data_IF_627661780119
#
_entry.id   IF_627661780119
#
_cell.length_a   1.000
_cell.length_b   1.000
_cell.length_c   1.000
_cell.angle_alpha   90.00
_cell.angle_beta   90.00
_cell.angle_gamma   90.00
#
_symmetry.space_group_name_H-M   'P 1'
#
loop_
_entity.id
_entity.type
_entity.pdbx_description
1 polymer ?
#
# COMPACT_ATOMS: atom_id res chain seq x y z
N UNK A 1 2.96 8.99 10.48
CA UNK A 1 1.95 7.87 10.84
C UNK A 1 0.84 8.11 10.12
N UNK A 2 0.13 7.08 9.35
CA UNK A 2 -0.39 7.33 8.03
C UNK A 2 -2.16 7.01 9.26
N UNK A 3 -3.26 7.92 8.88
CA UNK A 3 -4.42 7.71 9.24
C UNK A 3 -5.17 7.29 8.42
N UNK A 4 -6.17 6.40 8.90
CA UNK A 4 -7.27 5.55 7.94
C UNK A 4 -8.11 7.14 7.16
N UNK A 5 -8.35 8.42 7.90
CA UNK A 5 -9.05 9.14 6.92
C UNK A 5 -8.12 10.07 6.13
N UNK A 6 -7.28 9.35 6.21
CA UNK A 6 -6.29 9.97 4.59
C UNK A 6 -6.48 8.85 3.87
N UNK A 7 -7.24 7.85 3.67
CA UNK A 7 -6.96 6.58 2.52
C UNK A 7 -8.75 7.16 2.04
N UNK A 8 -8.93 6.47 1.02
CA UNK A 8 -10.15 6.27 0.36
C UNK A 8 -11.14 5.13 0.54
N UNK A 9 -12.62 5.13 1.15
CA UNK A 9 -12.93 4.15 1.24
C UNK A 9 -13.16 2.56 0.20
N UNK A 10 -13.61 1.89 0.15
CA UNK A 10 -13.54 0.65 -0.80
C UNK A 10 -14.51 1.01 -1.80
N UNK A 11 -15.92 2.05 -1.84
CA UNK A 11 -16.45 2.18 -2.96
C UNK A 11 -15.75 3.49 -4.04
N UNK A 12 -14.37 3.93 -3.15
CA UNK A 12 -13.61 4.53 -4.10
C UNK A 12 -12.65 3.58 -5.02
N UNK A 13 -12.09 2.42 -4.04
CA UNK A 13 -10.72 1.75 -4.58
C UNK A 13 -11.84 0.44 -5.82
N UNK A 14 -12.81 0.74 -5.72
CA UNK A 14 -13.91 -0.02 -6.86
C UNK A 14 -13.44 0.12 -7.79
N UNK A 15 -13.21 1.58 -8.18
CA UNK A 15 -13.31 2.52 -9.66
C UNK A 15 -11.98 2.61 -9.46
N UNK A 16 -11.16 2.88 -9.18
CA UNK A 16 -10.30 3.76 -8.78
C UNK A 16 -9.08 3.13 -7.98
N UNK A 17 -7.71 3.08 -8.52
CA UNK A 17 -6.40 2.59 -7.49
C UNK A 17 -6.24 3.85 -6.75
N UNK A 18 -5.84 4.03 -5.80
CA UNK A 18 -5.63 4.94 -4.52
C UNK A 18 -3.73 4.57 -4.47
N UNK A 19 -2.88 5.65 -4.54
CA UNK A 19 -1.73 5.95 -4.78
C UNK A 19 -1.17 6.64 -3.56
N UNK A 20 -0.05 6.94 -2.79
CA UNK A 20 -0.16 8.07 -1.89
C UNK A 20 1.68 7.38 -1.59
N UNK A 21 2.44 8.39 -0.95
CA UNK A 21 3.54 8.47 -0.68
C UNK A 21 3.67 9.01 1.26
N UNK A 22 4.85 8.52 1.60
CA UNK A 22 5.19 8.68 2.76
C UNK A 22 6.55 9.11 3.33
N UNK A 23 7.10 10.09 3.23
CA UNK A 23 8.62 9.93 3.84
C UNK A 23 9.47 8.82 2.95
N UNK A 24 9.71 9.01 1.85
CA UNK A 24 10.47 8.13 1.23
C UNK A 24 10.11 6.57 0.90
N UNK A 25 8.93 6.28 1.40
CA UNK A 25 8.07 5.11 0.99
C UNK A 25 6.33 5.94 0.38
N UNK A 26 6.68 4.96 -0.75
CA UNK A 26 5.33 4.66 -1.80
C UNK A 26 4.57 3.62 -1.52
N UNK A 27 3.03 3.91 -1.31
CA UNK A 27 2.11 2.81 -1.45
C UNK A 27 1.20 3.23 -2.32
N UNK A 28 0.72 2.02 -2.68
CA UNK A 28 -0.35 1.87 -3.61
C UNK A 28 -1.47 0.90 -3.51
N UNK A 29 -3.29 1.17 -3.12
CA UNK A 29 -3.83 0.20 -2.92
C UNK A 29 -4.75 0.12 -4.19
N UNK A 30 -5.28 -1.01 -4.27
CA UNK A 30 -6.21 -1.28 -5.72
C UNK A 30 -6.90 -2.49 -5.49
N UNK A 31 -7.92 -2.60 -6.24
CA UNK A 31 -8.59 -4.17 -6.13
C UNK A 31 -8.32 -5.16 -6.52
N UNK A 32 -7.67 -5.90 -6.25
CA UNK A 32 -7.39 -7.31 -6.99
C UNK A 32 -8.41 -8.29 -6.97
N UNK A 33 -8.55 -8.91 -8.29
CA UNK A 33 -9.46 -10.05 -8.20
C UNK A 33 -8.56 -11.38 -8.70
N UNK A 34 -8.51 -12.21 -7.62
CA UNK A 34 -7.46 -13.18 -7.61
C UNK A 34 -8.19 -14.29 -7.82
N UNK A 35 -8.00 -15.28 -9.10
CA UNK A 35 -8.35 -16.21 -9.19
C UNK A 35 -8.36 -17.60 -8.20
N UNK A 36 -9.80 -18.09 -8.32
CA UNK A 36 -10.42 -18.76 -7.06
C UNK A 36 -10.86 -18.03 -5.47
N UNK A 37 -10.71 -17.40 -5.52
CA UNK A 37 -11.33 -16.65 -4.58
C UNK A 37 -12.63 -15.49 -4.19
N UNK A 38 -13.38 -16.05 -3.43
CA UNK A 38 -15.33 -15.82 -3.47
C UNK A 38 -15.20 -14.14 -3.69
N UNK A 39 -14.69 -13.45 -4.75
CA UNK A 39 -15.02 -11.98 -4.49
C UNK A 39 -13.58 -11.08 -4.76
N UNK A 40 -13.91 -9.94 -4.43
CA UNK A 40 -12.40 -8.79 -4.96
C UNK A 40 -11.51 -8.90 -3.30
N UNK A 41 -10.31 -8.62 -3.00
CA UNK A 41 -9.62 -8.38 -2.30
C UNK A 41 -8.91 -7.27 -2.65
N UNK A 42 -7.84 -6.72 -1.39
CA UNK A 42 -7.70 -5.22 -1.08
C UNK A 42 -5.64 -5.52 -1.50
N UNK A 43 -5.62 -5.04 -2.62
CA UNK A 43 -4.21 -5.17 -2.79
C UNK A 43 -3.19 -3.88 -1.94
N UNK A 44 -2.40 -4.13 -1.12
CA UNK A 44 -1.94 -2.83 -0.22
C UNK A 44 -0.64 -3.58 -0.92
N UNK A 45 0.42 -2.54 -2.03
CA UNK A 45 1.56 -2.58 -2.39
C UNK A 45 2.51 -1.58 -1.85
N UNK A 46 3.51 -1.69 -1.17
CA UNK A 46 5.03 -0.54 -0.88
C UNK A 46 6.18 -0.91 -1.70
N UNK A 47 7.06 0.35 -1.66
CA UNK A 47 8.06 0.07 -2.81
C UNK A 47 8.82 1.86 -2.30
N UNK A 48 9.97 1.40 -2.17
CA UNK A 48 10.81 2.87 -1.70
C UNK A 48 10.71 3.78 -2.88
N UNK A 49 11.06 4.94 -2.68
CA UNK A 49 11.57 5.87 -3.64
C UNK A 49 13.02 5.91 -4.35
N UNK A 50 13.77 6.15 -5.67
CA UNK A 50 13.14 7.20 -5.86
C UNK A 50 12.14 6.85 -7.77
N UNK A 51 12.55 4.77 -7.80
CA UNK A 51 12.38 4.71 -8.86
C UNK A 51 10.70 4.66 -8.62
N UNK A 52 9.94 4.61 -10.24
CA UNK A 52 8.01 4.30 -9.80
C UNK A 52 8.35 2.93 -10.09
N UNK A 53 6.83 2.49 -9.42
CA UNK A 53 6.38 1.20 -9.64
C UNK A 53 7.16 0.10 -10.45
N UNK A 54 6.76 0.18 -12.22
CA UNK A 54 7.62 -0.69 -12.97
C UNK A 54 9.15 -0.20 -13.00
N UNK A 55 9.75 0.62 -12.37
CA UNK A 55 11.38 0.29 -12.39
C UNK A 55 11.66 -0.31 -11.10
N UNK A 56 10.89 -0.27 -9.76
CA UNK A 56 10.92 -0.77 -8.66
C UNK A 56 11.36 -2.76 -9.13
N UNK A 57 12.50 -3.28 -8.41
CA UNK A 57 12.05 -4.45 -8.42
C UNK A 57 11.07 -5.08 -7.59
N UNK A 58 10.86 -6.22 -7.85
CA UNK A 58 9.41 -7.13 -7.43
C UNK A 58 10.07 -7.76 -5.57
N UNK A 59 11.20 -7.93 -6.16
CA UNK A 59 12.41 -7.82 -4.68
C UNK A 59 12.00 -7.23 -4.00
N UNK A 60 11.99 -5.83 -4.09
CA UNK A 60 11.61 -4.40 -3.40
C UNK A 60 10.44 -4.02 -2.88
N UNK A 61 9.19 -4.53 -3.85
CA UNK A 61 7.85 -4.43 -3.59
C UNK A 61 7.50 -5.75 -2.61
N UNK A 62 6.35 -4.70 -1.65
CA UNK A 62 5.88 -5.98 -0.83
C UNK A 62 4.45 -5.59 -0.85
N UNK A 63 3.79 -6.54 -0.98
CA UNK A 63 2.22 -6.57 -1.30
C UNK A 63 1.46 -7.28 -0.42
N UNK A 64 0.60 -6.46 0.32
CA UNK A 64 -0.58 -7.49 1.35
C UNK A 64 -1.41 -7.21 0.83
N UNK A 65 -2.18 -8.79 0.72
CA UNK A 65 -3.47 -8.93 0.05
C UNK A 65 -4.78 -8.81 1.30
N UNK A 66 -5.67 -8.09 1.94
CA UNK A 66 -6.30 -7.77 2.49
C UNK A 66 -8.00 -8.21 2.25
N UNK A 67 -8.97 -8.00 2.99
CA UNK A 67 -9.90 -8.27 2.40
C UNK A 67 -10.57 -6.89 2.09
N UNK A 68 -11.53 -6.97 0.70
CA UNK A 68 -11.76 -5.73 0.26
C UNK A 68 -13.58 -5.02 0.84
N UNK A 69 -12.76 -4.73 2.37
CA UNK A 69 -13.86 -3.97 3.40
C UNK A 69 -13.03 -2.93 4.19
N UNK A 70 -14.04 -2.36 4.57
CA UNK A 70 -13.10 -1.31 5.49
C UNK A 70 -12.40 -1.77 6.74
N UNK A 71 -12.46 -2.92 6.67
CA UNK A 71 -11.80 -3.69 8.19
C UNK A 71 -10.43 -3.25 7.49
N UNK A 72 -10.44 -4.11 6.04
CA UNK A 72 -8.93 -4.38 5.78
C UNK A 72 -8.70 -3.04 4.96
N UNK A 73 -9.21 -2.17 4.62
CA UNK A 73 -8.57 -0.84 4.95
C UNK A 73 -7.98 -0.41 5.84
N UNK A 74 -8.38 -0.34 7.19
CA UNK A 74 -8.10 -0.32 8.25
C UNK A 74 -6.35 -1.17 8.76
N UNK A 75 -6.93 -2.43 8.23
CA UNK A 75 -5.54 -3.35 8.34
C UNK A 75 -4.62 -3.03 7.69
N UNK A 76 -4.94 -2.12 6.05
CA UNK A 76 -4.06 -2.05 5.08
C UNK A 76 -3.11 -0.58 6.18
N UNK A 77 -4.02 0.34 6.49
CA UNK A 77 -3.47 1.32 6.95
C UNK A 77 -2.03 0.98 8.44
N UNK A 78 -2.29 -0.04 9.15
CA UNK A 78 -1.88 -0.60 10.28
C UNK A 78 -0.50 -1.09 9.55
N UNK A 79 -0.79 -2.21 8.71
CA UNK A 79 0.39 -3.03 8.20
C UNK A 79 1.24 -2.02 7.27
N UNK A 80 0.67 -0.61 6.53
CA UNK A 80 1.71 0.20 6.06
C UNK A 80 2.28 1.05 7.20
N UNK A 81 2.13 1.38 8.33
CA UNK A 81 2.69 2.10 9.66
C UNK A 81 3.61 0.99 9.64
N UNK A 82 3.49 0.00 10.73
CA UNK A 82 4.38 -0.93 10.47
C UNK A 82 5.25 -1.24 9.54
N UNK A 83 5.00 -1.52 8.29
CA UNK A 83 6.07 -1.10 7.45
C UNK A 83 7.03 -0.02 7.28
N UNK A 84 6.07 1.03 7.51
CA UNK A 84 6.86 2.31 7.59
C UNK A 84 7.86 2.18 9.05
N UNK A 85 7.69 1.80 10.12
CA UNK A 85 8.18 1.02 11.37
C UNK A 85 9.44 0.48 11.54
N UNK A 86 9.11 -0.44 10.77
CA UNK A 86 9.79 -1.65 10.91
C UNK A 86 11.03 -1.08 9.24
N UNK A 87 10.84 -0.54 8.53
CA UNK A 87 11.84 -0.41 7.60
C UNK A 87 12.35 1.54 7.66
N UNK A 88 11.97 1.70 8.65
CA UNK A 88 12.00 3.36 8.83
C UNK A 88 13.81 3.37 7.84
N UNK A 89 14.98 2.86 8.22
CA UNK A 89 15.99 3.16 8.10
C UNK A 89 16.15 3.20 6.77
N UNK A 90 15.18 2.25 5.54
CA UNK A 90 14.98 1.93 3.73
C UNK A 90 14.79 3.22 3.47
N UNK A 91 13.43 3.55 4.32
CA UNK A 91 12.81 4.63 4.10
C UNK A 91 13.72 6.03 3.90
N UNK A 92 14.40 5.62 4.86
CA UNK A 92 15.02 7.92 5.14
C UNK A 92 16.42 7.33 4.11
N UNK A 93 16.58 6.57 3.99
CA UNK A 93 17.81 6.16 3.13
C UNK A 93 17.30 7.04 1.76
N UNK A 94 16.00 6.97 1.34
CA UNK A 94 15.59 7.16 0.30
C UNK A 94 14.80 8.37 0.22
N UNK A 95 13.88 8.85 1.30
CA UNK A 95 13.47 10.08 1.10
C UNK A 95 14.47 11.01 0.81
N UNK A 96 14.64 11.82 -0.29
CA UNK A 96 14.84 13.29 -0.54
C UNK A 96 14.51 13.92 0.47
N UNK A 97 15.22 14.42 1.60
CA UNK A 97 15.11 15.77 2.62
C UNK A 97 16.40 16.70 2.14
#
# INVERSE_FOLDING_TARGET
>A
MLELRDFMPVNFLKKEKFTGSHNGMRFRMEKLDLEGEDGPRLGVTIWPEPYGYDATPEEEKEQQILSFDADGIAKGVDWLNEQFEGQKARWKAVSRG
#
